data_IF_974481885233
#
_entry.id   IF_974481885233
#
_cell.length_a   1.000
_cell.length_b   1.000
_cell.length_c   1.000
_cell.angle_alpha   90.00
_cell.angle_beta   90.00
_cell.angle_gamma   90.00
#
_symmetry.space_group_name_H-M   'P 1'
#
loop_
_entity.id
_entity.type
_entity.pdbx_description
1 polymer ?
#
# COMPACT_ATOMS: atom_id res chain seq x y z
N UNK A 1 4.10 -48.54 -47.06
CA UNK A 1 3.17 -48.01 -46.42
C UNK A 1 4.13 -47.33 -45.12
N UNK A 2 4.18 -46.37 -44.76
CA UNK A 2 5.05 -46.57 -43.00
C UNK A 2 6.18 -45.49 -43.68
N UNK A 3 5.34 -43.97 -42.69
CA UNK A 3 6.34 -42.91 -42.61
C UNK A 3 7.40 -42.70 -41.23
N UNK A 4 8.34 -42.48 -41.00
CA UNK A 4 9.49 -41.84 -40.45
C UNK A 4 10.88 -41.38 -41.23
N UNK A 5 11.44 -40.61 -41.10
CA UNK A 5 12.54 -39.77 -40.32
C UNK A 5 12.85 -38.66 -40.55
N UNK A 6 13.08 -37.33 -40.20
CA UNK A 6 13.80 -36.48 -40.33
C UNK A 6 14.36 -35.22 -41.35
N UNK A 7 13.54 -34.18 -41.27
CA UNK A 7 15.08 -33.16 -41.66
C UNK A 7 14.25 -32.22 -42.65
N UNK A 8 13.86 -30.75 -42.05
CA UNK A 8 13.54 -29.57 -42.61
C UNK A 8 13.13 -28.86 -41.70
N UNK A 9 13.02 -28.03 -40.71
CA UNK A 9 13.69 -26.53 -41.22
C UNK A 9 13.37 -25.24 -41.16
N UNK A 10 12.35 -25.04 -40.50
CA UNK A 10 11.62 -23.19 -40.33
C UNK A 10 11.30 -22.90 -41.46
N UNK A 11 9.86 -22.82 -42.05
CA UNK A 11 9.21 -21.78 -41.98
C UNK A 11 7.41 -22.32 -41.63
N UNK A 12 6.87 -21.52 -40.79
CA UNK A 12 5.40 -21.36 -40.57
C UNK A 12 5.09 -22.05 -38.98
N UNK A 13 5.76 -21.56 -38.17
CA UNK A 13 5.31 -21.67 -37.09
C UNK A 13 4.71 -19.89 -36.75
N UNK A 14 3.36 -19.90 -36.31
CA UNK A 14 3.04 -18.36 -36.21
C UNK A 14 1.64 -18.45 -35.60
N UNK A 15 1.41 -19.34 -35.02
CA UNK A 15 0.04 -19.42 -33.86
C UNK A 15 0.39 -20.61 -32.79
N UNK A 16 -0.10 -19.70 -31.54
CA UNK A 16 -0.70 -21.06 -30.39
C UNK A 16 0.83 -21.57 -30.15
N UNK A 17 1.36 -20.98 -29.11
CA UNK A 17 1.81 -21.46 -27.74
C UNK A 17 2.57 -20.17 -27.23
N UNK A 18 1.77 -19.11 -26.13
CA UNK A 18 2.73 -18.05 -25.80
C UNK A 18 1.91 -17.72 -24.93
N UNK A 19 1.09 -18.83 -24.04
CA UNK A 19 -0.18 -17.57 -23.06
C UNK A 19 0.35 -17.84 -21.63
N UNK A 20 0.36 -16.85 -21.25
CA UNK A 20 0.23 -16.82 -19.59
C UNK A 20 1.67 -17.43 -18.24
N UNK A 21 2.99 -16.68 -19.02
CA UNK A 21 3.85 -16.72 -18.15
C UNK A 21 4.85 -15.66 -17.60
N UNK A 22 4.50 -14.01 -18.13
CA UNK A 22 4.99 -13.39 -18.05
C UNK A 22 4.65 -11.90 -17.33
N UNK A 23 3.12 -12.21 -17.25
CA UNK A 23 2.22 -10.80 -16.40
C UNK A 23 2.19 -11.28 -14.76
N UNK A 24 2.34 -12.20 -14.65
CA UNK A 24 2.74 -12.76 -13.18
C UNK A 24 3.37 -12.98 -11.94
N UNK A 25 4.60 -11.73 -12.47
CA UNK A 25 5.72 -11.47 -11.63
C UNK A 25 6.09 -10.26 -11.17
N UNK A 26 5.65 -9.19 -12.48
CA UNK A 26 6.08 -7.41 -12.64
C UNK A 26 4.89 -6.98 -11.34
N UNK A 27 3.82 -7.19 -10.95
CA UNK A 27 3.54 -6.05 -10.32
C UNK A 27 3.65 -6.46 -9.00
N UNK A 28 4.45 -7.34 -8.21
CA UNK A 28 4.77 -7.73 -6.65
C UNK A 28 6.14 -6.73 -6.61
N UNK A 29 7.04 -7.14 -7.96
CA UNK A 29 8.78 -6.40 -7.39
C UNK A 29 8.82 -5.34 -8.04
N UNK A 30 7.81 -4.83 -9.33
CA UNK A 30 7.55 -3.22 -9.68
C UNK A 30 7.18 -2.11 -8.48
N UNK A 31 6.31 -2.45 -7.70
CA UNK A 31 5.93 -2.06 -6.32
C UNK A 31 6.88 -1.89 -4.98
N UNK A 32 7.23 -3.08 -5.27
CA UNK A 32 8.54 -3.28 -3.97
C UNK A 32 10.14 -2.15 -5.12
N UNK A 33 9.87 -2.43 -6.46
CA UNK A 33 11.05 -0.83 -6.79
C UNK A 33 10.86 0.58 -6.57
N UNK A 34 9.18 0.55 -6.69
CA UNK A 34 8.52 1.98 -6.52
C UNK A 34 8.27 2.70 -5.19
N UNK A 35 8.50 1.61 -4.08
CA UNK A 35 9.42 1.85 -2.84
C UNK A 35 10.29 2.14 -2.39
N UNK A 36 11.52 1.64 -3.06
CA UNK A 36 13.10 2.10 -3.42
C UNK A 36 13.08 3.37 -3.70
N UNK A 37 12.45 3.59 -5.00
CA UNK A 37 12.33 5.15 -5.76
C UNK A 37 11.35 6.27 -5.39
N UNK A 38 10.62 5.89 -4.33
CA UNK A 38 9.54 6.43 -3.76
C UNK A 38 10.80 7.02 -2.21
N UNK A 39 12.06 7.68 -1.93
CA UNK A 39 12.49 7.89 -1.00
C UNK A 39 11.40 8.84 -0.16
N UNK A 40 10.51 8.16 0.95
CA UNK A 40 9.26 8.52 1.58
C UNK A 40 10.14 10.03 1.75
N UNK A 41 9.47 11.06 1.23
CA UNK A 41 9.85 12.61 1.97
C UNK A 41 10.18 12.31 3.32
N UNK A 42 11.14 12.85 4.14
CA UNK A 42 11.77 11.81 5.73
C UNK A 42 10.59 13.33 6.55
N UNK A 43 9.54 13.76 6.19
CA UNK A 43 9.25 14.69 7.01
C UNK A 43 8.24 14.02 7.94
N UNK A 44 8.53 14.33 9.29
CA UNK A 44 7.74 13.41 10.15
C UNK A 44 6.86 14.64 10.98
N UNK A 45 5.46 13.94 10.89
CA UNK A 45 4.52 14.71 11.20
C UNK A 45 4.23 14.75 12.89
N UNK A 46 3.63 16.08 13.11
CA UNK A 46 3.60 15.56 14.73
C UNK A 46 1.87 16.19 14.83
N UNK A 47 1.93 15.49 16.50
CA UNK A 47 -0.01 15.91 16.63
C UNK A 47 0.14 16.19 18.06
N UNK A 48 -1.00 16.87 19.10
CA UNK A 48 -0.78 16.90 20.28
C UNK A 48 -0.50 16.02 20.94
N UNK A 49 -0.23 14.74 20.74
CA UNK A 49 0.49 13.49 21.52
C UNK A 49 1.86 13.13 21.22
N UNK A 50 2.41 13.69 20.01
CA UNK A 50 3.39 12.74 19.39
C UNK A 50 3.66 13.24 17.96
N UNK A 51 5.04 12.65 17.90
CA UNK A 51 5.93 12.83 16.39
C UNK A 51 5.64 11.62 15.87
N UNK A 52 5.03 11.51 14.38
CA UNK A 52 5.28 10.34 13.97
C UNK A 52 5.29 10.20 11.97
N UNK A 53 5.85 9.34 11.83
CA UNK A 53 6.14 8.82 9.87
C UNK A 53 5.40 7.64 9.41
N UNK A 54 4.14 7.39 9.21
CA UNK A 54 3.66 6.27 9.00
C UNK A 54 2.96 6.65 7.56
N UNK A 55 2.85 5.29 6.87
CA UNK A 55 3.09 5.00 5.82
C UNK A 55 2.40 3.68 5.66
N UNK A 56 1.16 3.46 5.07
CA UNK A 56 0.52 2.34 4.68
C UNK A 56 0.23 2.10 3.40
N UNK A 57 1.32 1.04 2.97
CA UNK A 57 0.76 0.26 1.63
C UNK A 57 -0.85 -0.92 1.77
N UNK A 58 -1.80 -0.68 1.27
CA UNK A 58 -3.24 -1.19 1.33
C UNK A 58 -3.52 -1.82 -0.14
N UNK A 59 -3.77 -3.01 -0.28
CA UNK A 59 -4.50 -3.08 -1.59
C UNK A 59 -5.16 -4.27 -1.16
N UNK A 60 -6.66 -3.88 -1.76
CA UNK A 60 -8.05 -4.58 -2.35
C UNK A 60 -8.22 -5.08 -3.92
N UNK A 61 -9.26 -5.98 -3.79
CA UNK A 61 -9.92 -6.61 -4.99
C UNK A 61 -11.28 -5.69 -4.99
N UNK A 62 -12.19 -5.94 -6.45
CA UNK A 62 -13.10 -6.34 -6.47
C UNK A 62 -13.97 -7.51 -5.68
N UNK A 63 -15.17 -7.89 -5.42
CA UNK A 63 -15.48 -9.18 -5.50
C UNK A 63 -15.81 -10.09 -6.56
N UNK A 64 -15.36 -11.24 -6.36
CA UNK A 64 -15.08 -12.17 -7.49
C UNK A 64 -13.92 -12.10 -8.38
N UNK A 65 -12.93 -10.82 -8.14
CA UNK A 65 -11.97 -10.21 -8.73
C UNK A 65 -12.04 -10.14 -10.27
N UNK A 66 -13.68 -9.82 -10.32
CA UNK A 66 -14.73 -9.01 -11.85
C UNK A 66 -14.30 -8.05 -12.19
N UNK A 67 -12.98 -7.56 -13.03
CA UNK A 67 -12.84 -6.70 -13.60
C UNK A 67 -13.79 -5.15 -13.33
N UNK A 68 -13.53 -4.19 -12.59
CA UNK A 68 -14.13 -2.89 -12.79
C UNK A 68 -13.82 -2.30 -14.23
N UNK A 69 -14.48 -2.61 -15.48
CA UNK A 69 -14.62 -2.30 -16.55
C UNK A 69 -14.97 -1.07 -16.86
N UNK A 70 -14.37 -0.15 -17.88
CA UNK A 70 -14.59 1.24 -17.98
C UNK A 70 -14.36 2.38 -17.33
N UNK A 71 -13.17 3.38 -18.72
CA UNK A 71 -12.23 4.42 -17.72
C UNK A 71 -13.01 5.18 -17.08
N UNK A 72 -14.38 5.64 -17.35
CA UNK A 72 -15.03 6.32 -16.36
C UNK A 72 -14.78 6.15 -14.88
N UNK A 73 -15.46 4.62 -14.99
CA UNK A 73 -15.61 3.96 -13.56
C UNK A 73 -13.77 4.16 -12.59
N UNK A 74 -12.99 3.85 -13.22
CA UNK A 74 -11.12 3.96 -12.71
C UNK A 74 -11.14 5.42 -12.87
N UNK A 75 -11.67 6.36 -13.44
CA UNK A 75 -11.22 7.77 -13.03
C UNK A 75 -11.88 8.35 -12.28
N UNK A 76 -13.45 7.88 -11.61
CA UNK A 76 -14.12 8.23 -10.62
C UNK A 76 -14.13 7.80 -9.54
N UNK A 77 -12.78 6.54 -9.22
CA UNK A 77 -12.21 5.50 -8.55
C UNK A 77 -11.13 6.45 -7.41
N UNK A 78 -10.58 7.05 -8.61
CA UNK A 78 -9.41 7.80 -8.42
C UNK A 78 -9.84 9.27 -7.69
N UNK A 79 -11.17 9.80 -8.00
CA UNK A 79 -11.24 11.16 -7.99
C UNK A 79 -11.51 10.56 -6.56
N UNK A 80 -13.02 9.64 -5.97
CA UNK A 80 -13.00 9.17 -4.63
C UNK A 80 -12.26 9.00 -3.42
N UNK A 81 -10.83 8.00 -3.96
CA UNK A 81 -9.87 7.59 -3.23
C UNK A 81 -9.32 9.23 -3.04
N UNK A 82 -8.63 10.08 -3.87
CA UNK A 82 -8.52 11.30 -3.19
C UNK A 82 -9.02 12.43 -2.31
N UNK A 83 -10.57 11.78 -2.59
CA UNK A 83 -11.43 13.03 -2.07
C UNK A 83 -11.64 12.47 -0.77
N UNK A 84 -11.71 11.04 -0.23
CA UNK A 84 -11.52 10.59 1.01
C UNK A 84 -10.72 10.95 1.85
N UNK A 85 -9.49 10.39 0.91
CA UNK A 85 -8.22 11.00 1.62
C UNK A 85 -8.04 12.74 2.28
N UNK A 86 -8.57 13.86 1.11
CA UNK A 86 -8.15 14.77 1.64
C UNK A 86 -9.59 14.99 2.84
N UNK A 87 -10.60 14.01 2.74
CA UNK A 87 -11.86 14.51 3.92
C UNK A 87 -10.88 13.91 5.66
N UNK A 88 -10.32 13.24 5.79
CA UNK A 88 -9.13 12.63 6.40
C UNK A 88 -8.05 13.57 6.88
N UNK A 89 -7.54 14.60 6.27
CA UNK A 89 -6.13 14.65 6.20
C UNK A 89 -5.18 13.95 6.06
N UNK A 90 -5.29 12.77 5.20
CA UNK A 90 -4.21 11.66 4.53
C UNK A 90 -3.67 12.24 3.23
N UNK A 91 -2.57 11.95 3.65
CA UNK A 91 -1.64 11.88 2.38
C UNK A 91 -1.62 10.83 1.31
N UNK A 92 -2.13 11.26 -0.13
CA UNK A 92 -1.61 9.62 -0.98
C UNK A 92 -0.32 10.42 -1.61
N UNK A 93 0.29 9.09 -1.33
CA UNK A 93 1.85 8.55 -1.96
C UNK A 93 1.60 8.31 -3.43
N UNK A 94 1.14 7.34 -3.70
CA UNK A 94 0.71 6.42 -5.29
C UNK A 94 -0.27 6.05 -4.87
N UNK A 95 -0.75 5.73 -6.31
CA UNK A 95 -2.14 5.18 -6.27
C UNK A 95 -2.13 4.94 -7.78
N UNK A 96 -2.51 2.72 -7.62
CA UNK A 96 -2.51 2.09 -9.21
C UNK A 96 -3.43 1.77 -8.77
N UNK A 97 -4.81 1.61 -9.82
CA UNK A 97 -5.95 1.21 -10.51
C UNK A 97 -5.27 0.24 -11.22
N UNK A 98 -5.72 -1.07 -10.83
CA UNK A 98 -5.27 -2.26 -12.17
C UNK A 98 -6.91 -2.66 -11.97
N UNK A 99 -7.22 -3.70 -13.18
CA UNK A 99 -8.38 -3.63 -13.55
C UNK A 99 -9.09 -4.99 -12.51
N UNK A 100 -8.18 -5.73 -11.97
CA UNK A 100 -8.56 -6.57 -10.68
C UNK A 100 -8.08 -6.37 -9.10
N UNK A 101 -7.33 -5.15 -9.00
CA UNK A 101 -6.66 -5.02 -7.75
C UNK A 101 -6.63 -2.79 -7.29
N UNK A 102 -6.72 -2.79 -6.58
CA UNK A 102 -6.33 -1.42 -6.35
C UNK A 102 -5.36 -1.19 -5.05
N UNK A 103 -4.05 -0.90 -5.96
CA UNK A 103 -2.76 -0.23 -4.94
C UNK A 103 -3.08 0.85 -4.54
N UNK A 104 -2.79 1.21 -2.98
CA UNK A 104 -3.06 2.42 -2.52
C UNK A 104 -1.70 3.03 -1.82
N UNK A 105 -0.93 3.49 -1.56
CA UNK A 105 0.34 3.80 -0.95
C UNK A 105 -0.51 4.94 0.19
N UNK A 106 -0.38 5.29 1.47
CA UNK A 106 -0.90 6.36 1.64
C UNK A 106 -0.43 6.55 2.95
N UNK A 107 -0.49 7.60 3.64
CA UNK A 107 0.47 8.67 4.71
C UNK A 107 -1.14 9.11 5.76
N UNK A 108 -0.85 8.08 6.44
CA UNK A 108 -2.27 8.51 8.02
C UNK A 108 -1.57 8.85 8.96
N UNK A 109 -2.69 9.12 10.12
CA UNK A 109 -3.45 9.88 10.95
C UNK A 109 -2.37 8.14 12.63
N UNK A 110 -1.53 8.51 13.13
CA UNK A 110 -1.40 7.29 13.88
C UNK A 110 -3.12 6.16 14.50
N UNK A 111 -3.70 7.33 14.95
CA UNK A 111 -4.95 6.72 15.39
C UNK A 111 -5.56 5.88 14.56
N UNK A 112 -5.35 5.97 13.08
CA UNK A 112 -6.10 5.36 12.36
C UNK A 112 -5.59 3.70 12.33
N UNK A 113 -6.37 2.46 12.32
CA UNK A 113 -5.28 0.99 12.04
C UNK A 113 -5.80 1.14 10.85
N UNK A 114 -4.94 -0.14 10.32
CA UNK A 114 -5.21 -0.65 9.35
C UNK A 114 -5.96 -1.11 8.49
N UNK A 115 -7.14 -1.74 9.31
CA UNK A 115 -8.50 -2.20 8.77
C UNK A 115 -9.36 -0.63 8.70
N UNK A 116 -9.32 0.27 9.82
CA UNK A 116 -9.86 1.22 9.26
C UNK A 116 -9.76 2.06 8.26
N UNK A 117 -8.75 2.35 8.01
CA UNK A 117 -8.03 2.88 6.96
C UNK A 117 -8.80 2.42 5.43
N UNK A 118 -8.09 0.67 5.15
CA UNK A 118 -9.11 0.05 3.99
C UNK A 118 -10.65 0.37 4.28
N UNK A 119 -11.32 0.51 5.65
CA UNK A 119 -12.61 -0.03 4.96
C UNK A 119 -12.48 1.66 4.94
N UNK A 120 -12.44 2.93 5.27
CA UNK A 120 -12.99 4.09 5.06
C UNK A 120 -12.85 4.23 3.29
N UNK A 121 -11.75 3.94 2.39
CA UNK A 121 -11.63 3.55 1.24
C UNK A 121 -12.72 3.03 0.46
N UNK A 122 -12.60 1.64 0.84
CA UNK A 122 -13.64 0.57 0.14
C UNK A 122 -14.98 0.81 0.37
N UNK A 123 -15.58 1.04 1.88
CA UNK A 123 -16.99 1.28 1.75
C UNK A 123 -17.62 2.75 1.27
N UNK A 124 -16.74 4.00 1.24
CA UNK A 124 -16.86 4.99 0.40
C UNK A 124 -16.86 5.00 -1.03
N UNK A 125 -16.21 4.18 -1.43
CA UNK A 125 -15.97 4.05 -2.75
C UNK A 125 -16.82 2.79 -3.49
N UNK A 126 -17.30 2.22 -2.99
CA UNK A 126 -17.81 1.07 -3.09
C UNK A 126 -19.62 1.61 -2.69
N UNK A 127 -20.26 2.71 -1.99
CA UNK A 127 -20.83 3.21 -2.17
C UNK A 127 -21.47 4.35 -3.19
N UNK A 128 -20.58 4.86 -3.20
CA UNK A 128 -20.84 6.18 -4.44
C UNK A 128 -20.53 5.58 -6.14
N UNK A 129 -19.75 4.58 -5.91
CA UNK A 129 -19.73 4.04 -7.46
C UNK A 129 -20.65 2.99 -7.57
N UNK A 130 -21.29 2.28 -6.79
CA UNK A 130 -22.43 1.65 -6.98
C UNK A 130 -23.97 2.69 -6.90
N UNK A 131 -23.70 3.61 -6.69
CA UNK A 131 -24.94 4.58 -7.02
C UNK A 131 -24.67 5.15 -8.43
N UNK A 132 -23.64 5.65 -9.06
CA UNK A 132 -23.84 6.55 -9.95
C UNK A 132 -23.35 5.33 -11.44
N UNK A 133 -23.04 3.97 -11.20
CA UNK A 133 -23.12 3.05 -11.94
C UNK A 133 -23.69 2.06 -11.45
N UNK A 134 -25.21 1.78 -11.82
CA UNK A 134 -25.97 0.51 -11.39
C UNK A 134 -25.64 -0.42 -12.27
N UNK A 135 -25.00 -0.71 -13.50
CA UNK A 135 -24.32 -1.94 -13.72
C UNK A 135 -23.52 -2.75 -13.09
N UNK A 136 -22.83 -1.89 -11.88
CA UNK A 136 -22.07 -2.67 -10.98
C UNK A 136 -22.71 -3.11 -9.86
N UNK A 137 -24.23 -3.13 -9.61
CA UNK A 137 -25.22 -3.32 -8.59
C UNK A 137 -25.23 -4.65 -9.23
N UNK A 138 -26.10 -4.85 -10.35
CA UNK A 138 -26.43 -6.14 -10.92
C UNK A 138 -25.60 -6.39 -11.02
N UNK A 139 -23.99 -7.11 -11.18
CA UNK A 139 -23.26 -7.91 -11.48
C UNK A 139 -22.94 -8.74 -10.14
N UNK A 140 -22.77 -7.82 -8.77
CA UNK A 140 -22.90 -8.17 -7.99
C UNK A 140 -23.37 -7.69 -6.41
N UNK A 141 -23.03 -8.61 -5.35
CA UNK A 141 -23.69 -8.00 -3.93
C UNK A 141 -22.62 -6.93 -3.42
N UNK A 142 -21.89 -7.02 -3.70
CA UNK A 142 -20.35 -5.67 -2.72
C UNK A 142 -19.37 -5.57 -3.93
N UNK A 143 -19.11 -4.09 -4.29
CA UNK A 143 -18.17 -4.06 -5.14
C UNK A 143 -17.03 -4.17 -4.57
N UNK A 144 -16.56 -4.63 -3.65
CA UNK A 144 -15.26 -5.05 -3.00
C UNK A 144 -15.20 -6.61 -2.52
N UNK A 145 -13.97 -7.69 -2.75
CA UNK A 145 -13.99 -8.23 -1.62
C UNK A 145 -13.98 -7.58 -0.13
N UNK A 146 -14.01 -8.59 0.89
CA UNK A 146 -14.29 -8.47 2.43
C UNK A 146 -12.63 -8.20 3.05
N UNK A 147 -12.03 -8.81 2.49
CA UNK A 147 -10.65 -8.99 2.70
C UNK A 147 -9.85 -8.11 2.23
N UNK A 148 -8.74 -7.48 2.32
CA UNK A 148 -7.61 -6.77 2.01
C UNK A 148 -6.17 -7.18 2.67
N UNK A 149 -5.41 -6.51 2.02
CA UNK A 149 -3.97 -6.46 2.66
C UNK A 149 -2.90 -5.24 2.87
N UNK A 150 -2.36 -5.18 3.94
CA UNK A 150 -1.93 -4.06 4.58
C UNK A 150 -0.39 -4.20 4.95
N UNK A 151 0.76 -3.11 4.64
CA UNK A 151 2.11 -3.54 4.79
C UNK A 151 2.31 -2.07 5.60
N UNK A 152 2.82 -1.72 6.43
CA UNK A 152 3.75 -0.25 7.46
C UNK A 152 4.82 -0.45 6.08
N UNK A 153 4.61 1.05 5.61
CA UNK A 153 6.17 1.51 4.96
C UNK A 153 6.07 2.88 6.01
N UNK A 154 7.71 2.45 5.62
CA UNK A 154 8.45 4.05 6.72
C UNK A 154 10.11 3.41 6.36
N UNK A 155 10.19 5.20 6.17
CA UNK A 155 11.68 5.45 5.53
C UNK A 155 12.30 6.11 7.04
N UNK A 156 12.33 5.39 8.51
CA UNK A 156 13.04 6.44 9.27
C UNK A 156 14.64 5.65 9.57
N UNK A 157 15.29 6.41 9.03
CA UNK A 157 16.61 6.25 8.83
C UNK A 157 17.62 6.07 10.90
N UNK A 158 18.50 4.96 10.29
CA UNK A 158 18.79 4.74 11.74
C UNK A 158 19.45 6.38 12.91
N UNK A 159 19.72 7.70 11.71
CA UNK A 159 20.03 8.60 12.49
C UNK A 159 19.27 9.36 13.20
N UNK A 160 17.77 8.99 12.49
CA UNK A 160 16.45 9.34 13.29
C UNK A 160 16.41 9.33 14.55
N UNK A 161 16.32 7.50 14.32
CA UNK A 161 15.88 7.14 15.51
C UNK A 161 16.63 7.70 16.89
N UNK A 162 18.63 7.33 16.87
CA UNK A 162 19.06 7.93 17.45
C UNK A 162 18.96 9.38 18.08
N UNK A 163 18.56 10.14 16.95
CA UNK A 163 18.34 11.65 17.19
C UNK A 163 17.08 11.69 17.77
N UNK A 164 15.97 10.80 17.75
CA UNK A 164 14.70 11.14 18.55
C UNK A 164 14.99 10.20 20.06
N UNK A 165 15.93 9.30 20.53
CA UNK A 165 16.32 8.73 21.31
C UNK A 165 16.89 9.80 22.23
N UNK A 166 17.80 10.37 21.60
CA UNK A 166 18.94 11.38 22.61
C UNK A 166 18.20 12.79 23.08
N UNK A 167 17.33 13.13 21.86
CA UNK A 167 16.32 14.10 22.47
C UNK A 167 15.26 13.64 23.51
N UNK A 168 14.85 12.45 23.43
CA UNK A 168 13.79 12.66 24.77
C UNK A 168 14.45 12.79 26.03
N UNK A 169 15.63 12.77 26.44
CA UNK A 169 15.86 12.81 27.86
C UNK A 169 15.89 14.53 27.83
N UNK A 170 16.15 14.95 27.24
CA UNK A 170 16.30 16.99 27.40
C UNK A 170 15.18 17.52 27.59
N UNK A 171 13.85 16.85 28.26
CA UNK A 171 12.53 17.55 28.65
C UNK A 171 12.99 17.82 29.90
N UNK A 172 12.55 19.39 30.04
CA UNK A 172 12.51 19.46 31.70
C UNK A 172 12.26 18.92 32.84
N UNK A 173 12.43 18.83 33.91
CA UNK A 173 11.75 17.76 34.93
C UNK A 173 12.11 16.44 34.69
N UNK A 174 12.18 15.97 33.89
CA UNK A 174 12.86 14.49 34.14
C UNK A 174 14.19 13.74 33.98
N UNK A 175 15.43 14.49 34.26
CA UNK A 175 17.01 14.46 34.62
C UNK A 175 17.28 14.13 35.65
N UNK A 176 16.33 14.14 36.70
CA UNK A 176 16.46 13.99 38.72
C UNK A 176 16.09 13.04 38.68
N UNK A 177 14.77 12.92 38.03
CA UNK A 177 13.95 11.58 38.29
C UNK A 177 13.94 10.54 38.12
N UNK A 178 15.12 10.31 37.10
CA UNK A 178 15.28 9.09 36.21
C UNK A 178 16.75 8.82 36.93
N UNK A 179 17.77 9.56 37.07
CA UNK A 179 18.90 9.18 37.57
C UNK A 179 19.14 7.98 39.25
N UNK A 180 18.05 8.66 40.11
CA UNK A 180 17.44 8.25 41.48
C UNK A 180 16.82 6.60 41.02
N UNK A 181 15.97 6.88 39.69
CA UNK A 181 15.21 5.20 39.15
C UNK A 181 15.94 4.32 38.82
N UNK A 182 17.08 4.60 37.49
CA UNK A 182 18.00 3.88 36.62
C UNK A 182 19.45 3.78 37.47
N UNK A 183 19.49 3.45 38.77
CA UNK A 183 20.68 1.94 38.80
C UNK A 183 20.95 0.77 38.21
N UNK A 184 20.23 0.58 36.90
CA UNK A 184 20.51 -0.96 36.22
C UNK A 184 20.45 -0.28 34.33
N UNK A 185 20.11 0.74 34.39
CA UNK A 185 19.86 0.93 33.03
C UNK A 185 21.41 0.95 32.12
N UNK A 186 22.37 0.17 32.41
CA UNK A 186 23.38 0.16 31.16
C UNK A 186 22.86 0.27 29.85
N UNK A 187 23.82 1.10 28.74
CA UNK A 187 23.12 1.34 27.56
C UNK A 187 24.60 -0.36 27.04
N UNK A 188 23.34 -1.16 26.67
CA UNK A 188 24.01 -2.26 26.25
C UNK A 188 24.21 -2.19 24.59
N UNK A 189 25.84 -1.54 23.90
CA UNK A 189 25.91 -1.24 22.60
C UNK A 189 25.27 -3.17 22.20
N UNK A 190 24.40 -2.32 20.55
CA UNK A 190 23.97 -3.84 19.54
C UNK A 190 24.52 -3.89 19.38
N UNK A 191 25.07 -5.09 19.05
CA UNK A 191 26.70 -5.92 18.45
C UNK A 191 26.68 -5.46 17.14
N UNK A 192 27.81 -5.12 16.53
CA UNK A 192 27.95 -5.21 14.65
C UNK A 192 27.61 -6.58 14.16
#
# INVERSE_FOLDING_TARGET
MGNRFFGLFWRQLGAWICTVHLYRFSAALDLLRVCDRLAVTGRVRRFSGGVYHLGRHVVWCPKYRRPVRGGRVAERLDELIRQKADERGWEIVALEVVPDQVHLFVKHDPKSSASYVANQFKGFTSRVLRSEFPHLRSRMPTLWSSSYFAASVGAVSAATVEKYIDTQWERPGKKDKVREATGWLTRHPVGR
#
